data_IF_252383158167
#
_entry.id   IF_252383158167
#
_cell.length_a   1.000
_cell.length_b   1.000
_cell.length_c   1.000
_cell.angle_alpha   90.00
_cell.angle_beta   90.00
_cell.angle_gamma   90.00
#
_symmetry.space_group_name_H-M   'P 1'
#
loop_
_entity.id
_entity.type
_entity.pdbx_description
1 polymer ?
#
# COMPACT_ATOMS: atom_id res chain seq x y z
N UNK A 1 -2.67 26.25 26.62
CA UNK A 1 -2.22 25.54 25.93
C UNK A 1 -2.04 25.30 24.60
N UNK A 2 -1.44 25.98 23.79
CA UNK A 2 -1.85 26.38 22.29
C UNK A 2 -0.85 24.58 22.22
N UNK A 3 -1.64 24.05 21.27
CA UNK A 3 -1.13 22.72 20.51
C UNK A 3 -0.34 23.25 18.94
N UNK A 4 1.03 22.47 19.30
CA UNK A 4 1.99 23.01 18.14
C UNK A 4 2.10 21.83 17.20
N UNK A 5 1.62 21.90 16.02
CA UNK A 5 1.62 20.53 15.17
C UNK A 5 3.02 20.25 14.80
N UNK A 6 3.81 21.35 14.57
CA UNK A 6 5.37 21.08 14.43
C UNK A 6 6.00 19.84 15.72
N UNK A 7 5.49 19.92 17.27
CA UNK A 7 5.55 18.95 18.20
C UNK A 7 4.92 17.36 17.96
N UNK A 8 4.23 17.49 16.93
CA UNK A 8 3.36 16.11 17.07
C UNK A 8 4.36 15.01 16.27
N UNK A 9 3.96 13.72 16.59
CA UNK A 9 4.30 12.65 16.04
C UNK A 9 4.43 12.85 14.32
N UNK A 10 5.21 11.93 13.48
CA UNK A 10 4.76 11.77 12.40
C UNK A 10 4.07 10.83 11.55
N UNK A 11 2.92 9.85 12.35
CA UNK A 11 2.14 9.25 12.21
C UNK A 11 0.62 10.28 12.27
N UNK A 12 0.91 11.18 13.58
CA UNK A 12 -0.26 12.19 13.77
C UNK A 12 -0.51 13.47 12.53
N UNK A 13 0.75 13.72 11.95
CA UNK A 13 1.27 14.75 10.97
C UNK A 13 0.49 14.45 10.02
N UNK A 14 0.75 12.91 9.44
CA UNK A 14 0.07 12.25 8.12
C UNK A 14 -1.22 11.86 7.94
N UNK A 15 -1.98 11.61 9.80
CA UNK A 15 -3.33 11.49 9.96
C UNK A 15 -3.97 12.69 9.78
N UNK A 16 -2.99 14.24 10.23
CA UNK A 16 -4.36 15.43 9.40
C UNK A 16 -3.63 16.04 8.22
N UNK A 17 -2.69 14.78 7.10
CA UNK A 17 -2.67 15.17 5.78
C UNK A 17 -3.73 14.40 5.00
N UNK A 18 -4.27 13.30 5.56
CA UNK A 18 -5.16 12.44 5.45
C UNK A 18 -7.03 12.67 5.70
N UNK A 19 -7.19 13.05 6.80
CA UNK A 19 -8.22 13.60 6.92
C UNK A 19 -9.79 14.81 6.00
N UNK A 20 -8.50 15.49 5.36
CA UNK A 20 -9.28 16.20 4.48
C UNK A 20 -10.19 15.16 3.29
N UNK A 21 -9.39 14.64 2.80
CA UNK A 21 -9.96 14.03 2.12
C UNK A 21 -10.92 13.39 2.13
N UNK A 22 -11.59 13.43 3.55
CA UNK A 22 -12.84 12.81 3.68
C UNK A 22 -14.07 14.02 3.50
N UNK A 23 -13.64 14.84 3.54
CA UNK A 23 -14.37 16.59 3.57
C UNK A 23 -14.39 17.25 2.33
N UNK A 24 -13.04 17.52 1.46
CA UNK A 24 -13.27 17.93 0.61
C UNK A 24 -12.95 17.76 -0.65
N UNK A 25 -13.57 16.05 -1.12
CA UNK A 25 -14.19 15.17 -2.35
C UNK A 25 -15.47 16.25 -3.02
N UNK A 26 -15.31 16.38 -4.28
CA UNK A 26 -16.62 16.78 -4.70
C UNK A 26 -17.26 15.15 -5.30
N UNK A 27 -18.60 15.21 -6.08
CA UNK A 27 -18.86 14.19 -6.32
C UNK A 27 -18.41 13.48 -7.55
N UNK A 28 -17.47 13.86 -8.00
CA UNK A 28 -16.55 13.42 -8.62
C UNK A 28 -15.23 13.56 -8.45
N UNK A 29 -14.13 12.49 -8.46
CA UNK A 29 -12.89 12.94 -7.63
C UNK A 29 -11.83 11.55 -7.79
N UNK A 30 -10.61 11.79 -8.21
CA UNK A 30 -10.04 10.70 -8.57
C UNK A 30 -8.36 11.24 -7.69
N UNK A 31 -8.19 10.59 -5.97
CA UNK A 31 -7.36 10.89 -5.42
C UNK A 31 -6.28 10.01 -5.63
N UNK A 32 -4.87 10.35 -5.46
CA UNK A 32 -3.92 9.53 -5.76
C UNK A 32 -2.94 10.20 -4.86
N UNK A 33 -2.77 8.78 -3.65
CA UNK A 33 -1.65 8.36 -2.99
C UNK A 33 -0.68 7.93 -2.64
N UNK A 34 0.43 8.55 -2.51
CA UNK A 34 1.74 7.51 -2.68
C UNK A 34 2.40 7.22 -1.40
N UNK A 35 2.51 6.02 -0.88
CA UNK A 35 3.03 5.62 0.24
C UNK A 35 1.87 5.32 1.12
N UNK A 36 0.44 5.61 0.95
CA UNK A 36 -0.42 5.36 2.25
C UNK A 36 0.05 5.02 3.49
N UNK A 37 0.60 4.15 3.99
CA UNK A 37 1.08 3.73 4.72
C UNK A 37 2.45 4.35 5.28
N UNK A 38 2.55 4.92 4.98
CA UNK A 38 4.00 5.71 5.71
C UNK A 38 3.33 6.32 6.50
N UNK A 39 4.22 5.99 7.62
CA UNK A 39 4.34 6.43 9.35
C UNK A 39 3.07 6.30 9.77
N UNK A 40 1.98 5.35 9.52
CA UNK A 40 1.50 5.01 9.78
C UNK A 40 1.51 3.44 10.54
N UNK A 41 0.47 2.79 11.40
CA UNK A 41 0.56 1.78 12.19
C UNK A 41 -0.76 0.56 10.97
N UNK A 42 -0.45 -0.25 10.25
CA UNK A 42 -1.13 -1.00 9.68
C UNK A 42 -2.28 -1.02 9.39
N UNK A 43 -3.14 -1.22 11.08
CA UNK A 43 -4.50 -1.21 11.35
C UNK A 43 -5.21 0.01 11.37
N UNK A 44 -4.27 1.18 11.27
CA UNK A 44 -4.46 2.45 11.22
C UNK A 44 -4.87 3.38 9.60
N UNK A 45 -4.02 2.32 8.95
CA UNK A 45 -4.25 2.79 7.35
C UNK A 45 -5.46 1.79 7.04
N UNK A 46 -5.52 0.60 7.65
CA UNK A 46 -6.60 -0.20 7.15
C UNK A 46 -7.63 0.38 7.34
N UNK A 47 -7.99 0.97 9.01
CA UNK A 47 -9.09 1.61 9.03
C UNK A 47 -9.64 2.65 8.18
N UNK A 48 -8.55 3.81 7.74
CA UNK A 48 -8.63 4.88 6.84
C UNK A 48 -9.32 4.31 5.78
N UNK A 49 -8.78 3.29 4.96
CA UNK A 49 -9.26 2.43 3.86
C UNK A 49 -10.65 1.99 4.11
N UNK A 50 -11.12 1.28 5.26
CA UNK A 50 -12.59 0.95 5.79
C UNK A 50 -13.58 2.03 5.69
N UNK A 51 -12.96 3.48 6.02
CA UNK A 51 -13.77 4.56 6.11
C UNK A 51 -14.04 5.36 5.00
N UNK A 52 -12.85 5.23 4.43
CA UNK A 52 -12.93 5.78 2.94
C UNK A 52 -14.14 5.12 2.08
N UNK A 53 -14.21 3.91 2.33
CA UNK A 53 -15.22 3.00 1.45
C UNK A 53 -16.70 3.25 1.56
N UNK A 54 -16.78 3.44 2.66
CA UNK A 54 -18.17 3.62 3.65
C UNK A 54 -18.37 5.66 3.51
N UNK A 55 -17.54 5.96 3.27
CA UNK A 55 -17.93 7.68 2.95
C UNK A 55 -18.24 8.03 1.77
N UNK A 56 -17.99 7.15 0.69
CA UNK A 56 -17.76 7.38 -0.69
C UNK A 56 -18.50 6.78 -1.65
N UNK A 57 -19.25 5.43 -0.65
CA UNK A 57 -20.00 4.51 -1.31
C UNK A 57 -21.55 5.29 -2.21
N UNK A 58 -21.83 6.14 -1.62
CA UNK A 58 -22.42 7.09 -2.68
C UNK A 58 -22.08 8.22 -3.64
N UNK A 59 -20.81 7.98 -3.90
CA UNK A 59 -19.63 9.35 -4.77
C UNK A 59 -19.09 8.55 -5.79
N UNK A 60 -19.13 8.86 -6.93
CA UNK A 60 -17.73 8.78 -8.01
C UNK A 60 -16.87 9.15 -7.98
N UNK A 61 -16.04 8.29 -6.49
CA UNK A 61 -14.80 9.16 -6.04
C UNK A 61 -13.78 7.61 -6.64
N UNK A 62 -12.60 7.87 -6.74
CA UNK A 62 -11.89 6.86 -7.17
C UNK A 62 -10.67 7.14 -6.10
N UNK A 63 -10.10 6.21 -5.29
CA UNK A 63 -8.51 6.62 -4.94
C UNK A 63 -7.71 5.41 -5.68
N UNK A 64 -6.38 5.80 -5.85
CA UNK A 64 -5.51 4.65 -6.51
C UNK A 64 -4.12 4.93 -5.68
N UNK A 65 -3.46 4.08 -4.46
CA UNK A 65 -2.64 4.43 -3.43
C UNK A 65 -1.61 3.48 -4.01
N UNK A 66 -0.17 3.99 -3.49
CA UNK A 66 0.79 2.70 -3.49
C UNK A 66 1.13 2.72 -2.15
N UNK A 67 1.81 1.39 -1.56
CA UNK A 67 1.94 0.57 -0.24
C UNK A 67 3.31 -0.46 -0.49
N UNK A 68 3.41 -0.29 0.51
CA UNK A 68 4.96 -1.70 0.63
C UNK A 68 4.03 -2.62 2.30
N UNK A 69 3.15 -1.95 2.52
CA UNK A 69 2.61 -3.21 3.52
C UNK A 69 1.70 -3.90 2.79
N UNK A 70 2.38 -5.27 2.83
CA UNK A 70 1.78 -6.38 2.55
C UNK A 70 0.46 -7.07 3.49
N UNK A 71 0.16 -6.55 4.47
CA UNK A 71 -0.79 -6.97 5.57
C UNK A 71 -1.98 -6.00 4.71
N UNK A 72 -1.99 -5.75 3.76
CA UNK A 72 -3.19 -4.77 3.50
C UNK A 72 -4.06 -5.46 2.14
N UNK A 73 -3.09 -6.62 1.54
CA UNK A 73 -3.76 -7.29 0.59
C UNK A 73 -4.63 -8.71 1.54
N UNK A 74 -5.69 -8.10 1.34
CA UNK A 74 -6.89 -8.89 2.29
C UNK A 74 -7.85 -8.53 1.02
N UNK A 75 -8.85 -9.74 1.33
CA UNK A 75 -9.88 -10.28 -0.05
C UNK A 75 -11.17 -9.53 0.97
N UNK A 76 -11.32 -9.54 2.32
CA UNK A 76 -12.05 -8.63 2.87
C UNK A 76 -11.86 -7.43 2.91
N UNK A 77 -11.02 -6.72 2.83
CA UNK A 77 -10.97 -5.06 2.84
C UNK A 77 -11.20 -4.90 0.36
N UNK A 78 -10.79 -5.29 -0.28
CA UNK A 78 -10.29 -5.06 -1.21
C UNK A 78 -10.76 -6.19 -1.96
N UNK A 79 -11.26 -6.09 -3.47
CA UNK A 79 -11.16 -6.88 -4.73
C UNK A 79 -10.14 -7.27 -5.19
N UNK A 80 -10.74 -8.01 -6.27
CA UNK A 80 -9.27 -9.04 -6.76
C UNK A 80 -8.92 -7.83 -7.51
N UNK A 81 -9.61 -7.04 -8.57
CA UNK A 81 -9.05 -6.11 -9.79
C UNK A 81 -8.89 -4.89 -8.83
N UNK A 82 -8.87 -4.80 -7.57
CA UNK A 82 -8.56 -3.52 -7.04
C UNK A 82 -6.73 -3.65 -6.63
N UNK A 83 -6.22 -4.77 -6.72
CA UNK A 83 -5.25 -5.14 -6.21
C UNK A 83 -4.01 -5.30 -7.54
N UNK A 84 -3.02 -4.41 -7.58
CA UNK A 84 -2.52 -4.06 -8.42
C UNK A 84 -1.01 -4.32 -8.34
N UNK A 85 0.02 -5.04 -8.92
CA UNK A 85 1.58 -5.37 -8.66
C UNK A 85 2.46 -4.47 -9.78
N UNK A 86 3.46 -3.93 -9.00
CA UNK A 86 4.86 -3.92 -9.58
C UNK A 86 5.67 -3.88 -9.79
N UNK A 87 6.12 -4.62 -10.57
CA UNK A 87 7.64 -5.19 -10.68
C UNK A 87 8.21 -4.77 -11.36
N UNK A 88 9.58 -4.47 -11.02
CA UNK A 88 11.28 -3.59 -11.54
C UNK A 88 11.89 -5.08 -12.21
N UNK A 89 11.69 -4.94 -13.44
CA UNK A 89 12.02 -5.87 -14.46
C UNK A 89 13.77 -5.79 -14.46
N UNK A 90 14.99 -7.08 -15.21
CA UNK A 90 16.13 -6.70 -15.23
C UNK A 90 16.40 -5.35 -16.22
N UNK A 91 15.76 -5.10 -17.12
CA UNK A 91 16.19 -3.89 -18.13
C UNK A 91 15.89 -2.31 -17.84
N UNK A 92 15.30 -2.46 -16.42
CA UNK A 92 14.89 -1.30 -15.55
C UNK A 92 13.73 -0.98 -15.39
N UNK A 93 12.69 -1.92 -16.74
CA UNK A 93 11.20 -1.09 -16.90
C UNK A 93 10.77 -1.44 -15.55
N UNK A 94 9.28 -1.03 -15.54
CA UNK A 94 8.58 -1.91 -14.66
C UNK A 94 7.02 -1.95 -15.16
N UNK A 95 6.89 -2.99 -14.81
CA UNK A 95 5.49 -4.15 -15.73
C UNK A 95 4.55 -3.85 -14.02
N UNK A 96 3.35 -3.46 -14.85
CA UNK A 96 2.27 -3.89 -13.78
C UNK A 96 1.18 -4.52 -13.93
N UNK A 97 0.31 -5.44 -13.33
CA UNK A 97 -0.20 -6.20 -13.80
C UNK A 97 -1.04 -6.53 -12.55
N UNK A 98 -2.30 -6.76 -12.53
CA UNK A 98 -3.61 -7.08 -11.59
C UNK A 98 -3.52 -8.34 -10.99
N UNK A 99 -3.83 -8.32 -9.65
CA UNK A 99 -4.29 -9.95 -9.08
C UNK A 99 -5.43 -11.03 -9.84
N UNK A 100 -6.39 -10.19 -10.53
CA UNK A 100 -7.08 -11.05 -10.97
C UNK A 100 -6.55 -11.91 -12.25
N UNK A 101 -5.39 -11.70 -12.97
CA UNK A 101 -4.92 -12.04 -13.89
C UNK A 101 -4.24 -13.79 -13.23
N UNK A 102 -4.01 -13.75 -12.31
CA UNK A 102 -4.06 -15.05 -11.13
C UNK A 102 -5.69 -15.78 -10.92
N UNK A 103 -5.78 -16.96 -11.81
CA UNK A 103 -7.37 -17.55 -12.04
C UNK A 103 -7.33 -18.35 -10.36
N UNK A 104 -6.70 -18.53 -9.55
CA UNK A 104 -6.10 -19.35 -8.66
C UNK A 104 -7.25 -19.30 -7.67
N UNK A 105 -8.59 -20.03 -6.79
CA UNK A 105 -8.88 -19.64 -5.38
C UNK A 105 -7.93 -19.18 -4.46
N UNK A 106 -8.39 -17.77 -3.79
CA UNK A 106 -7.74 -17.73 -2.71
C UNK A 106 -7.87 -17.83 -1.77
N UNK A 107 -8.66 -19.08 -1.36
CA UNK A 107 -8.33 -19.73 -0.28
C UNK A 107 -7.56 -19.43 1.05
N UNK A 108 -6.50 -18.81 0.57
CA UNK A 108 -5.46 -18.83 1.10
C UNK A 108 -5.15 -17.80 1.63
N UNK A 109 -4.55 -16.95 2.42
CA UNK A 109 -4.25 -15.56 3.17
C UNK A 109 -2.66 -14.71 1.74
N UNK A 110 -3.31 -13.90 0.95
CA UNK A 110 -2.93 -13.71 -0.52
C UNK A 110 -1.46 -12.78 0.49
N UNK A 111 -1.61 -12.11 1.40
CA UNK A 111 -0.16 -11.41 1.86
C UNK A 111 0.91 -12.82 2.12
N UNK A 112 0.82 -13.77 2.71
CA UNK A 112 2.04 -14.74 2.63
C UNK A 112 2.14 -14.98 1.33
N UNK A 113 0.95 -15.80 0.57
CA UNK A 113 1.68 -16.11 -0.95
C UNK A 113 2.23 -15.00 -1.65
N UNK A 114 2.35 -13.44 -1.21
CA UNK A 114 2.78 -12.95 -1.49
C UNK A 114 4.52 -12.41 -1.47
N UNK A 115 4.59 -12.72 -0.59
CA UNK A 115 5.66 -12.91 0.26
C UNK A 115 6.54 -14.24 0.21
N UNK A 116 5.93 -15.04 -0.23
CA UNK A 116 6.41 -16.48 -0.75
C UNK A 116 6.73 -15.99 -2.70
N UNK A 117 6.89 -15.21 -2.73
CA UNK A 117 6.66 -14.61 -4.17
C UNK A 117 6.47 -15.47 -5.81
N UNK A 118 4.43 -15.85 -4.97
CA UNK A 118 4.18 -16.42 -5.64
C UNK A 118 3.65 -15.91 -6.94
N UNK A 119 3.47 -13.96 -6.78
CA UNK A 119 2.61 -13.24 -7.45
C UNK A 119 3.88 -12.74 -7.86
N UNK A 120 4.85 -12.54 -8.15
CA UNK A 120 6.50 -11.87 -8.44
C UNK A 120 6.20 -10.07 -7.39
N UNK A 121 7.24 -9.62 -8.25
CA UNK A 121 6.70 -8.02 -7.67
C UNK A 121 7.45 -8.14 -5.94
N UNK A 122 7.99 -9.19 -5.80
CA UNK A 122 8.94 -8.84 -4.10
C UNK A 122 10.13 -8.44 -4.66
N UNK A 123 11.40 -7.98 -3.77
CA UNK A 123 12.60 -7.69 -3.58
C UNK A 123 13.14 -9.05 -4.49
N UNK A 124 13.96 -9.26 -4.97
CA UNK A 124 14.96 -10.02 -5.47
C UNK A 124 16.56 -9.48 -4.76
N UNK A 125 17.06 -9.93 -3.90
CA UNK A 125 18.56 -9.95 -3.62
C UNK A 125 19.15 -10.87 -3.80
N UNK A 126 20.05 -10.49 -4.76
CA UNK A 126 21.12 -11.55 -5.51
C UNK A 126 22.25 -11.86 -4.04
N UNK A 127 22.17 -13.06 -4.01
CA UNK A 127 22.90 -13.68 -3.04
C UNK A 127 24.47 -13.72 -3.31
N UNK A 128 24.51 -13.34 -4.35
CA UNK A 128 26.40 -12.74 -4.91
C UNK A 128 26.84 -11.46 -3.68
N UNK A 129 26.00 -10.57 -2.91
CA UNK A 129 26.23 -9.52 -1.87
C UNK A 129 26.85 -9.81 -0.56
N UNK A 130 27.59 -11.13 -0.70
CA UNK A 130 28.79 -11.77 0.32
C UNK A 130 29.52 -10.40 0.50
N UNK A 131 29.57 -10.04 2.14
CA UNK A 131 30.34 -9.42 2.58
C UNK A 131 32.01 -9.84 2.52
N UNK A 132 33.06 -9.71 1.45
CA UNK A 132 33.72 -10.37 1.45
C UNK A 132 34.87 -9.21 2.24
N UNK A 133 34.41 -8.39 2.71
CA UNK A 133 35.34 -7.34 2.88
C UNK A 133 35.75 -6.75 3.96
N UNK A 134 34.90 -8.09 5.56
CA UNK A 134 34.51 -7.37 6.65
C UNK A 134 35.72 -8.29 7.55
N UNK A 135 36.15 -8.64 7.33
CA UNK A 135 37.99 -9.94 7.74
C UNK A 135 38.77 -9.76 7.33
N UNK A 136 39.61 -8.47 7.14
CA UNK A 136 40.97 -8.50 6.73
C UNK A 136 41.46 -6.93 7.65
N UNK A 137 41.24 -7.31 9.04
CA UNK A 137 42.04 -6.39 10.00
C UNK A 137 42.22 -7.48 11.16
#
# INVERSE_FOLDING_TARGET
DMFDYTDESDGTKRLFDLIPIFYENGRESLILIDEIDRSLHTNLTRKFLELFFEIVEDRECQLVATTHDSNLLDLELLRQDEIWFVERQVDHSSKVFSLNKFKERFDKKIDKEYLLGRYGAIPIFDDDFVLEDAYEE
#
